data_IF_447321987749
#
_entry.id   IF_447321987749
#
_cell.length_a   1.000
_cell.length_b   1.000
_cell.length_c   1.000
_cell.angle_alpha   90.00
_cell.angle_beta   90.00
_cell.angle_gamma   90.00
#
_symmetry.space_group_name_H-M   'P 1'
#
loop_
_entity.id
_entity.type
_entity.pdbx_description
1 polymer ?
#
# COMPACT_ATOMS: atom_id res chain seq x y z
N UNK A 1 16.55 30.88 12.76
CA UNK A 1 15.10 31.19 12.41
C UNK A 1 14.59 31.22 11.08
N UNK A 2 14.97 32.50 10.91
CA UNK A 2 14.41 33.05 9.47
C UNK A 2 14.62 31.02 8.44
N UNK A 3 15.37 30.76 8.10
CA UNK A 3 15.62 29.72 7.55
C UNK A 3 14.67 28.29 8.33
N UNK A 4 14.30 28.43 9.08
CA UNK A 4 13.96 27.03 9.49
C UNK A 4 12.40 27.91 9.44
N UNK A 5 11.78 28.91 9.39
CA UNK A 5 10.23 29.31 8.96
C UNK A 5 10.02 29.33 7.15
N UNK A 6 10.97 29.54 6.97
CA UNK A 6 10.82 29.58 5.21
C UNK A 6 10.90 27.98 4.69
N UNK A 7 11.72 27.23 5.31
CA UNK A 7 12.05 25.78 5.05
C UNK A 7 10.48 25.07 5.72
N UNK A 8 9.90 25.28 6.61
CA UNK A 8 9.04 24.76 6.79
C UNK A 8 7.72 25.18 6.15
N UNK A 9 7.61 26.57 6.20
CA UNK A 9 6.57 27.05 4.60
C UNK A 9 6.83 26.29 3.76
N UNK A 10 7.71 26.19 2.85
CA UNK A 10 7.97 25.69 1.64
C UNK A 10 7.37 24.32 1.51
N UNK A 11 7.95 23.11 2.42
CA UNK A 11 7.62 21.65 2.96
C UNK A 11 5.73 21.80 3.07
N UNK A 12 5.58 22.95 3.55
CA UNK A 12 4.00 22.51 3.91
C UNK A 12 3.20 23.16 2.85
N UNK A 13 3.61 24.09 1.98
CA UNK A 13 2.90 24.37 1.10
C UNK A 13 3.21 23.79 -0.82
N UNK A 14 4.62 23.04 -0.52
CA UNK A 14 4.12 21.63 -1.33
C UNK A 14 3.71 20.42 -1.26
N UNK A 15 3.87 20.62 0.03
CA UNK A 15 2.98 18.79 0.74
C UNK A 15 1.36 19.23 0.61
N UNK A 16 0.73 20.26 0.67
CA UNK A 16 -0.30 21.13 0.46
C UNK A 16 -0.91 20.62 -1.30
N UNK A 17 -0.32 21.65 -1.94
CA UNK A 17 -0.44 21.94 -3.59
C UNK A 17 0.18 20.00 -4.17
N UNK A 18 0.82 19.28 -3.37
CA UNK A 18 0.65 17.39 -4.09
C UNK A 18 -0.63 17.09 -3.59
N UNK A 19 -1.13 17.30 -2.69
CA UNK A 19 -1.90 17.00 -2.06
C UNK A 19 -3.96 17.40 -3.22
N UNK A 20 -3.79 18.66 -2.77
CA UNK A 20 -4.62 19.38 -4.21
C UNK A 20 -4.44 18.92 -5.28
N UNK A 21 -2.98 18.19 -5.85
CA UNK A 21 -3.31 17.94 -7.61
C UNK A 21 -3.47 16.50 -7.54
N UNK A 22 -2.94 15.62 -6.43
CA UNK A 22 -3.94 14.43 -6.12
C UNK A 22 -5.15 14.19 -6.16
N UNK A 23 -5.70 15.13 -5.46
CA UNK A 23 -7.69 15.25 -5.97
C UNK A 23 -8.19 15.57 -6.81
N UNK A 24 -7.23 16.72 -7.73
CA UNK A 24 -7.76 17.00 -8.85
C UNK A 24 -7.90 15.62 -10.10
N UNK A 25 -6.49 14.84 -9.50
CA UNK A 25 -6.26 13.92 -10.90
C UNK A 25 -7.51 12.73 -10.35
N UNK A 26 -7.58 12.44 -8.98
CA UNK A 26 -8.55 11.56 -8.50
C UNK A 26 -10.08 11.91 -8.82
N UNK A 27 -10.47 13.29 -9.28
CA UNK A 27 -11.84 14.11 -9.75
C UNK A 27 -12.01 14.14 -11.24
N UNK A 28 -10.78 14.46 -11.65
CA UNK A 28 -10.63 14.35 -13.69
C UNK A 28 -10.33 13.18 -13.89
N UNK A 29 -9.85 12.71 -13.55
CA UNK A 29 -8.30 11.42 -13.84
C UNK A 29 -9.15 10.31 -14.19
N UNK A 30 -8.47 9.18 -13.96
CA UNK A 30 -8.35 7.23 -13.70
C UNK A 30 -7.32 7.03 -12.44
N UNK A 31 -8.71 6.66 -11.69
CA UNK A 31 -8.22 6.09 -10.47
C UNK A 31 -7.40 7.08 -8.86
N UNK A 32 -7.04 6.87 -8.08
CA UNK A 32 -6.36 7.61 -7.01
C UNK A 32 -5.67 8.37 -7.04
N UNK A 33 -5.36 9.36 -7.57
CA UNK A 33 -4.34 10.84 -7.79
C UNK A 33 -3.53 10.58 -6.93
N UNK A 34 -3.73 10.30 -5.26
CA UNK A 34 -2.60 10.19 -4.52
C UNK A 34 -1.66 8.81 -4.93
N UNK A 35 -1.93 7.90 -5.01
CA UNK A 35 -1.33 6.71 -5.49
C UNK A 35 -0.52 6.56 -6.93
N UNK A 36 -1.14 7.85 -7.86
CA UNK A 36 -0.39 8.29 -9.00
C UNK A 36 0.75 9.12 -8.59
N UNK A 37 0.67 10.00 -7.78
CA UNK A 37 1.74 10.60 -7.46
C UNK A 37 2.50 10.07 -6.67
N UNK A 38 2.41 9.35 -6.23
CA UNK A 38 3.35 8.68 -5.33
C UNK A 38 4.15 7.51 -6.15
N UNK A 39 3.62 6.90 -7.23
CA UNK A 39 4.00 5.91 -7.91
C UNK A 39 5.08 6.78 -9.27
N UNK A 40 4.48 7.91 -9.33
CA UNK A 40 5.68 8.63 -10.45
C UNK A 40 6.85 9.16 -9.40
N UNK A 41 6.51 9.45 -8.45
CA UNK A 41 7.95 9.37 -7.25
C UNK A 41 8.71 8.57 -7.98
N UNK A 42 8.23 7.13 -7.37
CA UNK A 42 9.41 6.31 -7.17
C UNK A 42 9.64 5.91 -8.47
N UNK A 43 8.81 5.78 -9.84
CA UNK A 43 9.29 6.05 -10.95
C UNK A 43 10.39 6.90 -11.19
N UNK A 44 10.21 7.92 -11.10
CA UNK A 44 11.16 9.15 -11.41
C UNK A 44 12.39 8.57 -10.84
N UNK A 45 13.09 7.99 -10.06
CA UNK A 45 13.81 7.18 -9.52
C UNK A 45 14.92 6.22 -10.32
N UNK A 46 13.81 5.32 -10.90
CA UNK A 46 14.20 4.53 -11.48
C UNK A 46 15.22 4.14 -12.93
N UNK A 47 15.32 5.20 -13.69
CA UNK A 47 16.41 5.63 -14.14
C UNK A 47 17.77 5.82 -13.77
N UNK A 48 17.76 6.54 -12.87
CA UNK A 48 19.11 6.59 -12.19
C UNK A 48 19.97 5.53 -11.17
N UNK A 49 18.60 4.97 -11.10
CA UNK A 49 19.28 3.37 -10.19
C UNK A 49 19.29 2.59 -11.24
N UNK A 50 19.10 2.37 -12.34
CA UNK A 50 19.56 1.51 -13.60
C UNK A 50 20.87 2.26 -13.99
N UNK A 51 21.21 3.03 -13.95
CA UNK A 51 22.43 3.85 -14.98
C UNK A 51 23.45 3.66 -14.07
N UNK A 52 23.11 4.25 -12.72
CA UNK A 52 24.27 3.72 -11.11
C UNK A 52 24.32 2.41 -11.60
N UNK A 53 23.68 1.39 -11.48
CA UNK A 53 23.30 -0.14 -11.31
C UNK A 53 24.76 -0.63 -12.59
N UNK A 54 24.42 -0.16 -13.64
CA UNK A 54 24.74 -0.38 -15.07
C UNK A 54 26.43 -0.12 -15.01
N UNK A 55 26.66 1.25 -14.71
CA UNK A 55 28.13 1.56 -14.30
C UNK A 55 28.95 1.00 -13.29
N UNK A 56 28.08 0.63 -12.16
CA UNK A 56 29.22 0.18 -11.09
C UNK A 56 29.52 -2.26 -11.98
N UNK A 57 28.65 -1.90 -12.81
CA UNK A 57 29.24 -3.23 -13.55
C UNK A 57 29.89 -3.23 -14.62
N UNK A 58 29.92 -2.14 -15.26
CA UNK A 58 31.05 -1.76 -15.96
C UNK A 58 32.27 -1.77 -15.71
N UNK A 59 32.53 -1.11 -14.39
CA UNK A 59 33.51 -0.81 -13.55
C UNK A 59 33.85 -1.75 -12.57
N UNK A 60 33.08 -3.23 -12.86
CA UNK A 60 33.63 -4.70 -12.09
C UNK A 60 33.33 -4.27 -11.04
N UNK A 61 32.84 -3.78 -10.61
CA UNK A 61 32.30 -3.65 -8.90
C UNK A 61 31.02 -4.70 -8.63
N UNK A 62 30.61 -4.83 -9.80
CA UNK A 62 29.11 -5.95 -9.71
C UNK A 62 29.49 -6.93 -10.88
N UNK A 63 29.13 -7.98 -10.24
CA UNK A 63 29.15 -8.91 -11.76
C UNK A 63 27.92 -8.85 -12.47
N UNK A 64 27.97 -9.00 -13.83
CA UNK A 64 27.09 -8.35 -14.92
C UNK A 64 25.81 -9.76 -14.74
N UNK A 65 26.06 -10.97 -13.90
CA UNK A 65 25.32 -11.69 -14.18
C UNK A 65 24.39 -11.85 -13.21
N UNK A 66 25.12 -10.90 -11.93
CA UNK A 66 24.30 -10.71 -10.49
C UNK A 66 22.96 -10.09 -10.94
N UNK A 67 23.78 -9.17 -11.64
CA UNK A 67 22.76 -7.28 -12.54
C UNK A 67 21.77 -7.95 -12.90
N UNK A 68 21.91 -9.19 -13.66
CA UNK A 68 20.22 -9.84 -14.59
C UNK A 68 19.83 -10.89 -13.64
N UNK A 69 20.40 -10.97 -12.92
CA UNK A 69 19.29 -12.41 -12.11
C UNK A 69 18.44 -11.61 -10.82
N UNK A 70 19.15 -10.22 -10.56
CA UNK A 70 18.86 -8.88 -9.95
C UNK A 70 17.40 -8.51 -10.69
N UNK A 71 17.58 -8.22 -11.70
CA UNK A 71 16.76 -8.00 -12.50
C UNK A 71 15.48 -8.55 -12.76
N UNK A 72 15.59 -10.09 -13.32
CA UNK A 72 14.93 -10.90 -13.03
C UNK A 72 13.87 -11.00 -12.07
N UNK A 73 14.55 -11.01 -10.91
CA UNK A 73 13.96 -11.26 -9.87
C UNK A 73 12.75 -9.95 -9.58
N UNK A 74 13.23 -8.95 -9.48
CA UNK A 74 12.66 -7.68 -9.62
C UNK A 74 11.49 -7.91 -10.62
N UNK A 75 11.22 -8.22 -11.73
CA UNK A 75 10.23 -8.45 -12.22
C UNK A 75 9.41 -9.73 -11.99
N UNK A 76 10.08 -10.61 -11.26
CA UNK A 76 9.16 -11.49 -10.78
C UNK A 76 8.72 -11.12 -9.67
N UNK A 77 8.74 -10.15 -9.06
CA UNK A 77 8.02 -9.79 -7.45
C UNK A 77 7.07 -8.91 -7.66
N UNK A 78 7.33 -8.11 -8.77
CA UNK A 78 6.55 -6.90 -9.71
C UNK A 78 5.18 -7.81 -10.04
N UNK A 79 5.35 -8.97 -11.03
CA UNK A 79 4.35 -9.86 -11.68
C UNK A 79 3.87 -10.45 -10.39
N UNK A 80 4.23 -11.23 -9.52
CA UNK A 80 3.72 -11.68 -8.32
C UNK A 80 2.98 -10.41 -7.68
N UNK A 81 3.44 -9.73 -7.48
CA UNK A 81 2.39 -8.20 -6.32
C UNK A 81 1.19 -8.02 -7.28
N UNK A 82 1.29 -7.57 -8.75
CA UNK A 82 0.13 -7.64 -9.64
C UNK A 82 -1.01 -8.60 -9.54
N UNK A 83 -0.23 -9.91 -9.61
CA UNK A 83 -1.19 -10.86 -9.70
C UNK A 83 -2.16 -11.12 -8.51
N UNK A 84 -1.44 -10.61 -7.11
CA UNK A 84 -2.27 -10.61 -5.85
C UNK A 84 -3.01 -9.47 -5.95
N UNK A 85 -2.79 -8.23 -6.13
CA UNK A 85 -3.67 -7.52 -5.83
C UNK A 85 -4.68 -7.49 -7.12
N UNK A 86 -4.81 -8.38 -8.26
CA UNK A 86 -5.89 -8.37 -8.77
C UNK A 86 -6.48 -9.19 -8.24
N UNK A 87 -6.35 -10.14 -7.82
CA UNK A 87 -7.04 -11.36 -7.14
C UNK A 87 -8.25 -10.63 -6.30
N UNK A 88 -9.10 -11.59 -6.72
CA UNK A 88 -10.97 -10.97 -5.98
C UNK A 88 -11.30 -12.39 -5.58
N UNK A 89 -12.01 -12.34 -4.62
CA UNK A 89 -12.37 -13.61 -3.66
C UNK A 89 -14.58 -13.12 -4.47
N UNK A 90 -15.10 -13.66 -5.35
CA UNK A 90 -16.42 -13.32 -5.54
C UNK A 90 -17.21 -14.61 -4.38
N UNK A 91 -18.10 -13.56 -4.26
CA UNK A 91 -19.27 -14.07 -3.31
C UNK A 91 -20.56 -13.89 -4.06
N UNK A 92 -21.09 -14.98 -4.29
CA UNK A 92 -22.74 -15.35 -4.70
C UNK A 92 -23.33 -14.32 -4.25
N UNK A 93 -24.41 -13.56 -4.70
CA UNK A 93 -25.42 -13.08 -4.20
C UNK A 93 -26.61 -13.07 -4.52
N UNK A 94 -27.41 -13.53 -4.55
CA UNK A 94 -28.58 -14.21 -5.58
C UNK A 94 -30.00 -12.95 -4.87
N UNK A 95 -30.59 -12.60 -6.19
CA UNK A 95 -31.42 -11.55 -6.11
C UNK A 95 -32.61 -12.21 -5.70
N UNK A 96 -33.79 -12.06 -5.43
CA UNK A 96 -34.54 -12.87 -5.17
C UNK A 96 -35.71 -11.97 -6.55
N UNK A 97 -36.24 -13.45 -6.80
CA UNK A 97 -37.30 -12.86 -8.01
C UNK A 97 -38.53 -11.78 -8.15
N UNK A 98 -38.16 -10.69 -8.69
CA UNK A 98 -39.41 -9.84 -9.15
C UNK A 98 -40.04 -10.18 -9.97
N UNK A 99 -41.39 -10.12 -9.39
CA UNK A 99 -42.65 -10.65 -10.39
C UNK A 99 -43.19 -9.10 -10.11
N UNK A 100 -42.85 -8.53 -11.55
CA UNK A 100 -43.34 -6.87 -11.82
C UNK A 100 -44.81 -7.52 -12.94
N UNK A 101 -45.81 -7.19 -12.62
CA UNK A 101 -47.33 -7.61 -13.29
C UNK A 101 -47.66 -9.07 -13.70
N UNK A 102 -47.74 -9.54 -14.71
CA UNK A 102 -47.70 -10.74 -15.82
C UNK A 102 -46.38 -11.46 -16.03
N UNK A 103 -45.21 -10.48 -15.67
CA UNK A 103 -44.03 -11.10 -16.68
C UNK A 103 -42.80 -11.44 -14.87
N UNK A 104 -42.68 -12.87 -15.21
CA UNK A 104 -41.96 -13.13 -14.44
C UNK A 104 -39.91 -13.02 -14.57
N UNK A 105 -39.14 -11.93 -13.62
CA UNK A 105 -37.81 -11.76 -13.66
C UNK A 105 -37.17 -12.94 -13.35
N UNK A 106 -36.76 -13.88 -13.61
CA UNK A 106 -35.36 -15.08 -13.52
C UNK A 106 -34.76 -14.07 -12.15
N UNK A 107 -34.27 -14.98 -11.29
CA UNK A 107 -33.16 -14.31 -10.68
C UNK A 107 -31.90 -14.50 -10.95
N UNK A 108 -31.59 -13.61 -11.08
CA UNK A 108 -30.07 -12.86 -11.63
C UNK A 108 -29.16 -13.38 -10.33
N UNK A 109 -28.12 -14.10 -10.39
CA UNK A 109 -27.29 -14.34 -9.40
C UNK A 109 -25.81 -13.75 -9.73
N UNK A 110 -26.06 -12.65 -8.61
CA UNK A 110 -24.84 -11.80 -9.54
C UNK A 110 -23.38 -12.02 -8.17
N UNK A 111 -21.76 -11.98 -8.55
CA UNK A 111 -20.82 -12.04 -8.04
C UNK A 111 -20.56 -10.43 -7.10
N UNK A 112 -20.18 -10.44 -5.76
CA UNK A 112 -20.07 -9.37 -5.07
C UNK A 112 -17.75 -9.84 -5.16
N UNK A 113 -17.45 -8.95 -6.03
CA UNK A 113 -16.02 -9.27 -5.85
C UNK A 113 -15.38 -8.57 -4.91
N UNK A 114 -15.00 -8.78 -3.48
CA UNK A 114 -14.08 -8.30 -2.57
C UNK A 114 -12.47 -8.53 -3.04
N UNK A 115 -11.67 -7.50 -2.74
CA UNK A 115 -10.15 -7.36 -3.01
C UNK A 115 -9.37 -7.99 -2.38
N UNK A 116 -8.74 -9.12 -1.81
CA UNK A 116 -7.77 -9.76 -1.17
C UNK A 116 -7.15 -8.89 -0.46
N UNK A 117 -6.54 -8.12 -1.05
CA UNK A 117 -5.69 -6.47 -0.47
C UNK A 117 -6.64 -5.74 -0.48
N UNK A 118 -7.35 -4.85 0.64
CA UNK A 118 -8.31 -4.11 0.72
C UNK A 118 -7.54 -3.08 1.18
N UNK A 119 -6.56 -3.00 1.97
CA UNK A 119 -5.76 -1.79 2.44
C UNK A 119 -4.61 -1.44 1.29
N UNK A 120 -4.19 -2.21 0.61
CA UNK A 120 -2.89 -1.31 -0.41
C UNK A 120 -1.66 -1.10 -0.40
N UNK A 121 -1.37 -0.13 -0.67
CA UNK A 121 0.05 0.23 -0.20
C UNK A 121 0.30 1.12 1.29
N UNK A 122 -1.07 1.06 1.72
CA UNK A 122 -1.29 1.97 2.96
C UNK A 122 -0.15 1.67 4.11
N UNK A 123 -0.49 0.32 4.48
CA UNK A 123 0.22 -0.35 5.70
C UNK A 123 1.59 -0.18 5.34
N UNK A 124 2.21 0.08 4.07
CA UNK A 124 3.57 0.14 3.98
C UNK A 124 4.33 1.15 4.28
N UNK A 125 3.47 2.49 4.03
CA UNK A 125 3.38 3.64 4.10
C UNK A 125 3.96 4.17 5.82
N UNK A 126 2.93 3.13 6.59
CA UNK A 126 2.42 3.92 7.59
C UNK A 126 3.82 3.09 8.70
N UNK A 127 3.80 1.92 8.58
CA UNK A 127 5.25 0.88 8.93
C UNK A 127 6.87 1.67 8.46
N UNK A 128 6.70 2.31 7.41
CA UNK A 128 8.29 2.48 7.05
C UNK A 128 8.42 4.19 7.65
N UNK A 129 7.45 4.64 7.43
CA UNK A 129 7.39 6.24 8.53
C UNK A 129 7.66 6.24 9.68
N UNK A 130 7.41 5.16 10.48
CA UNK A 130 7.02 4.95 12.00
C UNK A 130 8.94 4.57 12.19
N UNK A 131 9.40 3.47 11.20
CA UNK A 131 10.53 2.77 11.66
C UNK A 131 11.65 4.09 11.16
N UNK A 132 11.34 5.09 10.67
CA UNK A 132 12.15 6.47 10.10
C UNK A 132 12.44 6.81 11.41
N UNK A 133 11.47 6.89 12.69
CA UNK A 133 11.63 7.70 13.74
C UNK A 133 12.58 7.43 14.58
N UNK A 134 12.47 6.38 14.58
CA UNK A 134 13.85 5.82 15.63
C UNK A 134 15.24 6.06 15.04
N UNK A 135 15.08 5.96 13.73
CA UNK A 135 16.33 5.85 13.48
C UNK A 135 16.75 7.45 12.99
N UNK A 136 15.78 8.42 12.64
CA UNK A 136 16.24 9.85 12.64
C UNK A 136 16.51 10.22 13.87
N UNK A 137 15.63 9.82 15.02
CA UNK A 137 16.39 10.16 16.57
C UNK A 137 17.74 10.16 16.87
N UNK A 138 17.91 8.28 16.36
CA UNK A 138 19.51 8.24 16.42
C UNK A 138 20.51 9.25 16.03
N UNK A 139 20.17 9.71 14.80
CA UNK A 139 20.97 10.46 14.10
C UNK A 139 21.58 11.76 14.70
N UNK A 140 20.11 12.19 15.48
CA UNK A 140 20.32 13.83 15.88
C UNK A 140 20.46 13.45 17.44
N UNK A 141 20.43 12.69 18.36
CA UNK A 141 20.67 12.70 19.30
C UNK A 141 21.51 11.81 19.68
N UNK A 142 22.18 10.19 19.10
CA UNK A 142 23.40 9.80 18.99
C UNK A 142 24.72 9.97 19.37
N UNK A 143 25.07 11.73 19.09
CA UNK A 143 26.46 12.00 18.98
C UNK A 143 26.32 12.82 20.39
N UNK A 144 25.76 12.85 21.00
CA UNK A 144 25.60 13.71 22.82
C UNK A 144 26.21 12.33 23.64
N UNK A 145 26.64 12.53 24.35
CA UNK A 145 27.69 12.27 25.61
C UNK A 145 26.48 11.49 26.42
N UNK A 146 26.65 10.36 26.13
CA UNK A 146 25.55 9.06 27.17
C UNK A 146 24.71 9.11 26.32
N UNK A 147 24.45 8.86 25.27
CA UNK A 147 23.51 8.52 24.34
C UNK A 147 23.58 7.41 23.11
N UNK A 148 24.87 6.44 23.56
CA UNK A 148 25.63 5.82 22.93
C UNK A 148 24.31 4.79 22.37
N UNK A 149 24.06 4.14 23.53
CA UNK A 149 22.46 3.28 23.22
C UNK A 149 21.76 3.72 21.83
N UNK A 150 21.21 4.79 22.03
CA UNK A 150 20.13 5.27 20.93
C UNK A 150 21.40 5.05 19.41
N UNK A 151 22.38 5.43 19.27
CA UNK A 151 22.81 4.98 18.30
C UNK A 151 23.45 3.77 17.56
N UNK A 152 23.05 2.93 19.01
CA UNK A 152 23.78 1.19 18.37
C UNK A 152 21.42 0.57 18.08
N UNK A 153 21.13 1.45 19.13
CA UNK A 153 19.24 0.56 18.30
C UNK A 153 19.44 1.38 16.95
N UNK A 154 19.17 2.78 16.68
CA UNK A 154 19.27 3.21 15.41
C UNK A 154 19.90 2.21 14.41
N UNK A 155 21.57 1.66 14.78
CA UNK A 155 21.99 0.92 13.66
C UNK A 155 21.20 -0.33 13.64
N UNK A 156 20.83 -1.15 14.94
CA UNK A 156 20.09 -2.37 14.95
C UNK A 156 18.92 -2.33 14.08
N UNK A 157 18.10 -1.19 13.99
CA UNK A 157 17.17 -0.99 13.19
C UNK A 157 17.04 -0.45 11.41
N UNK A 158 18.20 -0.21 11.45
CA UNK A 158 19.08 0.46 10.28
C UNK A 158 18.57 -0.15 8.88
N UNK A 159 18.20 -0.15 7.85
CA UNK A 159 17.88 -0.71 6.41
C UNK A 159 18.91 -1.65 5.95
N UNK A 160 18.62 -2.56 5.98
CA UNK A 160 19.79 -3.65 5.61
C UNK A 160 19.79 -4.79 6.62
N UNK A 161 19.36 -4.25 8.14
CA UNK A 161 19.70 -5.37 9.15
C UNK A 161 18.54 -6.62 9.40
N UNK A 162 18.81 -7.86 9.53
CA UNK A 162 17.88 -8.72 9.57
C UNK A 162 16.25 -8.85 10.35
N UNK A 163 16.93 -7.97 11.53
CA UNK A 163 16.05 -7.33 12.25
C UNK A 163 15.24 -5.95 12.02
N UNK A 164 15.72 -5.18 11.22
CA UNK A 164 14.75 -4.00 10.50
C UNK A 164 13.54 -4.90 9.89
N UNK A 165 13.86 -6.30 9.04
CA UNK A 165 13.03 -6.75 8.04
C UNK A 165 11.97 -7.75 8.45
N UNK A 166 12.24 -7.96 9.93
CA UNK A 166 10.95 -8.48 10.82
C UNK A 166 10.28 -7.76 11.15
N UNK A 167 10.51 -6.32 11.58
CA UNK A 167 9.79 -5.51 12.26
C UNK A 167 8.86 -4.77 11.15
N UNK A 168 9.71 -4.66 10.42
CA UNK A 168 9.04 -4.00 9.24
C UNK A 168 7.86 -4.78 8.44
N UNK A 169 8.04 -6.55 8.29
CA UNK A 169 7.09 -7.21 7.93
C UNK A 169 6.13 -7.27 9.31
N UNK A 170 6.07 -7.06 10.17
CA UNK A 170 5.15 -7.40 11.42
C UNK A 170 4.45 -6.30 11.53
N UNK A 171 4.92 -4.59 11.09
CA UNK A 171 4.20 -3.69 11.52
C UNK A 171 3.39 -3.63 10.19
N UNK A 172 3.32 -4.09 8.93
CA UNK A 172 3.23 -4.43 7.79
C UNK A 172 1.44 -4.99 7.88
N UNK A 173 1.74 -6.41 8.65
CA UNK A 173 0.76 -7.28 8.81
C UNK A 173 -0.17 -6.31 10.11
N UNK A 174 0.29 -5.90 10.62
CA UNK A 174 -0.35 -5.22 11.92
C UNK A 174 -0.93 -4.09 11.29
N UNK A 175 -0.99 -3.64 10.52
CA UNK A 175 -1.39 -2.05 9.61
C UNK A 175 -2.51 -2.52 8.88
N UNK A 176 -2.04 -3.44 8.27
CA UNK A 176 -3.11 -4.24 7.38
C UNK A 176 -4.56 -4.30 7.53
N UNK A 177 -4.25 -5.12 8.94
CA UNK A 177 -5.36 -5.77 9.77
C UNK A 177 -5.73 -4.16 10.90
N UNK A 178 -5.31 -3.72 11.02
CA UNK A 178 -5.63 -2.43 11.31
C UNK A 178 -6.38 -1.50 10.16
N UNK A 179 -6.29 -1.44 9.77
CA UNK A 179 -6.47 -0.14 8.28
C UNK A 179 -7.65 -1.08 7.40
N UNK A 180 -7.50 -2.31 7.36
CA UNK A 180 -9.03 -3.23 6.96
C UNK A 180 -10.15 -3.22 7.46
N UNK A 181 -9.92 -3.27 9.14
CA UNK A 181 -10.82 -2.61 10.21
C UNK A 181 -11.53 -1.51 9.83
N UNK A 182 -10.61 -0.64 9.80
CA UNK A 182 -11.53 0.93 9.92
C UNK A 182 -11.90 1.27 8.83
N UNK A 183 -11.60 0.60 7.21
CA UNK A 183 -12.08 1.32 6.06
C UNK A 183 -13.32 0.49 6.42
N UNK A 184 -13.31 -1.21 6.16
CA UNK A 184 -13.63 -2.03 5.75
C UNK A 184 -15.24 -2.21 6.86
N UNK A 185 -16.25 -1.72 6.65
CA UNK A 185 -17.18 -1.89 7.57
C UNK A 185 -18.52 -3.47 7.15
N UNK A 186 -18.27 -4.51 7.64
CA UNK A 186 -19.30 -5.36 6.98
C UNK A 186 -20.57 -5.06 7.41
N UNK A 187 -21.10 -4.50 8.18
CA UNK A 187 -22.42 -4.37 8.52
C UNK A 187 -23.15 -3.24 7.30
N UNK A 188 -22.34 -1.96 7.06
CA UNK A 188 -22.77 -1.39 5.84
C UNK A 188 -22.93 -1.63 4.64
N UNK A 189 -22.18 -3.03 4.47
CA UNK A 189 -22.07 -3.40 3.20
C UNK A 189 -23.08 -4.65 3.41
N UNK A 190 -23.68 -5.19 4.14
CA UNK A 190 -24.66 -5.84 4.44
C UNK A 190 -25.97 -5.09 4.33
N UNK A 191 -25.61 -4.38 4.56
CA UNK A 191 -27.33 -3.33 5.07
C UNK A 191 -27.73 -2.86 3.59
N UNK A 192 -26.56 -2.50 2.57
CA UNK A 192 -26.91 -1.74 1.75
C UNK A 192 -27.10 -3.13 0.54
N UNK A 193 -26.71 -4.25 0.66
CA UNK A 193 -26.57 -5.56 -0.05
C UNK A 193 -28.57 -5.81 0.26
N UNK A 194 -29.00 -5.83 1.77
CA UNK A 194 -29.97 -6.14 2.21
C UNK A 194 -31.33 -5.08 1.32
N UNK A 195 -31.00 -3.67 1.31
CA UNK A 195 -31.33 -2.65 0.67
C UNK A 195 -31.93 -3.55 -0.78
N UNK A 196 -30.98 -3.37 -1.51
CA UNK A 196 -30.85 -3.74 -2.83
C UNK A 196 -31.81 -4.76 -3.10
N UNK A 197 -32.87 -6.05 -2.04
CA UNK A 197 -33.25 -7.09 -2.01
C UNK A 197 -32.21 -8.35 -2.27
N UNK A 198 -30.79 -8.36 -2.29
CA UNK A 198 -29.76 -9.57 -2.13
C UNK A 198 -30.12 -9.87 -1.29
N UNK A 199 -30.60 -11.53 -1.15
CA UNK A 199 -30.67 -12.40 -0.36
C UNK A 199 -29.50 -13.15 -0.47
N UNK A 200 -28.48 -13.68 1.33
CA UNK A 200 -27.50 -14.22 1.17
C UNK A 200 -28.47 -15.92 1.31
N UNK A 201 -28.98 -16.69 0.58
CA UNK A 201 -29.67 -18.15 0.64
C UNK A 201 -28.49 -18.55 2.05
N UNK A 202 -28.72 -18.49 3.56
CA UNK A 202 -27.56 -19.20 4.22
C UNK A 202 -28.67 -20.69 4.07
N UNK A 203 -27.55 -21.29 3.33
CA UNK A 203 -27.23 -23.07 3.73
C UNK A 203 -27.53 -23.89 5.03
N UNK A 204 -29.18 -23.26 5.55
CA UNK A 204 -29.59 -24.08 6.52
C UNK A 204 -29.61 -25.38 5.76
N UNK A 205 -28.88 -26.02 5.87
CA UNK A 205 -29.20 -27.60 5.68
C UNK A 205 -30.52 -27.54 7.07
N UNK A 206 -31.91 -27.83 6.46
CA UNK A 206 -32.76 -28.16 7.19
C UNK A 206 -32.54 -30.18 7.22
N UNK A 207 -31.86 -29.96 8.43
CA UNK A 207 -31.76 -31.90 8.98
C UNK A 207 -33.29 -31.68 9.63
#
# INVERSE_FOLDING_TARGET
LAFNLTAIISLVTGAMFLMWLGEQITEKGIGNGISMLIFAGIVSGFPAAIGTSLTQAYEGQINGVLLLVVGLIAIGVVACIVYIERAQRRITVNYAKRQQGRKLYQAQSSHLPLKINMAGVIPAIFASSILLFPASLGQWFGQSEGSEWLQDLALMIGPGQPLYLIIFSAMIIFFCFFYTALVFNPRDVAQNLQRSGADRKSTRLNS
#
